data_IF_312272841005
#
_entry.id   IF_312272841005
#
_cell.length_a   1.000
_cell.length_b   1.000
_cell.length_c   1.000
_cell.angle_alpha   90.00
_cell.angle_beta   90.00
_cell.angle_gamma   90.00
#
_symmetry.space_group_name_H-M   'P 1'
#
loop_
_entity.id
_entity.type
_entity.pdbx_description
1 polymer ?
#
# COMPACT_ATOMS: atom_id res chain seq x y z
N UNK A 1 -1.64 -4.12 -34.09
CA UNK A 1 0.17 -3.96 -34.64
C UNK A 1 0.48 -3.00 -33.81
N UNK A 2 1.53 -3.38 -33.06
CA UNK A 2 2.09 -1.89 -32.01
C UNK A 2 3.17 -1.46 -32.76
N UNK A 3 3.28 0.11 -32.85
CA UNK A 3 4.65 0.01 -33.37
C UNK A 3 5.31 0.78 -32.25
N UNK A 4 6.33 0.56 -31.76
CA UNK A 4 6.95 0.62 -30.67
C UNK A 4 7.96 2.09 -31.15
N UNK A 5 8.54 3.15 -30.25
CA UNK A 5 9.08 4.36 -30.27
C UNK A 5 9.85 4.05 -28.75
N UNK A 6 11.34 4.35 -29.02
CA UNK A 6 12.71 4.44 -28.08
C UNK A 6 12.37 4.89 -26.96
N UNK A 7 11.03 4.88 -26.45
CA UNK A 7 11.07 4.97 -24.54
C UNK A 7 9.89 4.43 -24.01
N UNK A 8 10.80 2.82 -23.72
CA UNK A 8 9.74 1.93 -23.94
C UNK A 8 8.87 1.63 -22.71
N UNK A 9 8.23 2.50 -21.89
CA UNK A 9 6.88 1.67 -21.03
C UNK A 9 6.42 0.72 -21.66
N UNK A 10 6.29 -0.36 -21.22
CA UNK A 10 5.70 -1.66 -21.53
C UNK A 10 4.26 -2.02 -20.42
N UNK A 11 3.03 -1.26 -21.69
CA UNK A 11 1.84 -1.25 -20.97
C UNK A 11 1.06 -2.45 -21.65
N UNK A 12 0.49 -3.12 -20.48
CA UNK A 12 -0.06 -4.53 -20.64
C UNK A 12 -1.79 -4.14 -20.29
N UNK A 13 -2.99 -4.39 -20.77
CA UNK A 13 -3.91 -4.21 -20.29
C UNK A 13 -5.04 -5.32 -20.26
N UNK A 14 -6.27 -5.90 -19.48
CA UNK A 14 -6.82 -6.46 -19.58
C UNK A 14 -8.04 -6.29 -19.26
N UNK A 15 -9.52 -6.28 -20.51
CA UNK A 15 -10.60 -5.72 -20.15
C UNK A 15 -11.29 -7.10 -20.14
N UNK A 16 -12.24 -7.07 -19.44
CA UNK A 16 -13.68 -8.29 -19.08
C UNK A 16 -14.55 -7.39 -19.83
N UNK A 17 -15.23 -7.60 -20.83
CA UNK A 17 -15.82 -7.39 -21.66
C UNK A 17 -17.53 -8.32 -20.86
N UNK A 18 -17.27 -9.03 -20.26
CA UNK A 18 -18.63 -9.51 -19.86
C UNK A 18 -18.57 -10.27 -18.35
N UNK A 19 -19.74 -10.04 -17.91
CA UNK A 19 -19.77 -10.37 -16.20
C UNK A 19 -19.29 -11.90 -16.18
N UNK A 20 -18.58 -11.87 -15.14
CA UNK A 20 -18.27 -13.14 -14.98
C UNK A 20 -18.30 -13.24 -13.08
N UNK A 21 -19.18 -14.16 -12.79
CA UNK A 21 -19.88 -14.39 -11.73
C UNK A 21 -18.57 -15.76 -11.29
N UNK A 22 -18.46 -15.80 -9.50
CA UNK A 22 -17.74 -16.71 -9.34
C UNK A 22 -16.59 -17.17 -9.50
N UNK A 23 -15.64 -15.77 -9.49
CA UNK A 23 -14.55 -16.07 -9.94
C UNK A 23 -13.17 -16.45 -8.81
N UNK A 24 -14.10 -15.64 -7.87
CA UNK A 24 -13.27 -16.04 -6.48
C UNK A 24 -12.64 -16.99 -5.88
N UNK A 25 -11.42 -17.33 -5.98
CA UNK A 25 -10.43 -18.72 -5.84
C UNK A 25 -10.55 -18.94 -4.35
N UNK A 26 -11.22 -18.06 -3.42
CA UNK A 26 -11.02 -18.16 -1.50
C UNK A 26 -10.03 -17.93 -1.19
N UNK A 27 -9.21 -17.32 -1.59
CA UNK A 27 -7.72 -16.82 -1.36
C UNK A 27 -7.23 -15.52 -1.83
N UNK A 28 -6.73 -14.65 -1.12
CA UNK A 28 -6.33 -12.76 -0.63
C UNK A 28 -5.24 -12.89 -1.37
N UNK A 29 -4.35 -14.10 -1.31
CA UNK A 29 -3.05 -13.82 -2.01
C UNK A 29 -2.93 -15.07 -3.36
N UNK A 30 -3.75 -14.83 -3.91
CA UNK A 30 -3.98 -15.38 -5.22
C UNK A 30 -4.59 -14.71 -6.31
N UNK A 31 -4.34 -14.52 -7.51
CA UNK A 31 -5.56 -13.80 -8.25
C UNK A 31 -6.85 -15.06 -9.25
N UNK A 32 -8.08 -14.35 -9.72
CA UNK A 32 -8.93 -15.11 -10.37
C UNK A 32 -8.71 -15.00 -11.67
N UNK A 33 -8.49 -13.53 -11.74
CA UNK A 33 -8.07 -13.47 -14.17
C UNK A 33 -6.81 -12.74 -13.66
N UNK A 34 -5.94 -13.47 -14.44
CA UNK A 34 -4.78 -12.20 -14.71
C UNK A 34 -4.15 -12.15 -16.36
N UNK A 35 -3.53 -11.53 -16.34
CA UNK A 35 -2.60 -10.90 -17.44
C UNK A 35 -2.18 -9.84 -17.06
N UNK A 36 -0.83 -9.58 -17.48
CA UNK A 36 0.10 -10.35 -17.95
C UNK A 36 0.13 -11.67 -16.81
N UNK A 37 1.08 -12.54 -17.48
CA UNK A 37 1.41 -13.41 -16.91
C UNK A 37 2.72 -14.29 -17.23
N UNK A 38 3.95 -13.77 -16.53
CA UNK A 38 5.47 -13.64 -17.27
C UNK A 38 5.85 -14.93 -16.90
N UNK A 39 6.41 -15.72 -17.53
CA UNK A 39 7.47 -17.16 -17.19
C UNK A 39 8.47 -16.68 -17.07
N UNK A 40 9.12 -17.19 -15.58
CA UNK A 40 10.24 -16.58 -15.30
C UNK A 40 11.31 -17.56 -16.01
N UNK A 41 12.56 -17.57 -16.36
CA UNK A 41 13.47 -17.97 -16.98
C UNK A 41 13.72 -19.11 -15.94
N UNK A 42 14.31 -19.95 -16.26
CA UNK A 42 15.16 -20.72 -15.57
C UNK A 42 16.42 -20.77 -14.79
N UNK A 43 16.68 -21.06 -14.14
CA UNK A 43 18.17 -21.24 -13.06
C UNK A 43 19.64 -20.91 -14.18
N UNK A 44 19.17 -21.68 -15.10
CA UNK A 44 20.47 -21.50 -16.30
C UNK A 44 20.44 -20.44 -17.35
N UNK A 45 18.97 -19.97 -17.59
CA UNK A 45 19.04 -18.66 -18.43
C UNK A 45 19.07 -17.32 -18.07
N UNK A 46 18.93 -17.38 -16.80
CA UNK A 46 19.18 -16.21 -16.22
C UNK A 46 19.55 -16.32 -14.83
N UNK A 47 20.98 -16.75 -14.30
CA UNK A 47 21.14 -17.04 -13.20
C UNK A 47 21.56 -15.79 -11.94
N UNK A 48 21.30 -14.78 -12.90
CA UNK A 48 21.73 -13.43 -12.25
C UNK A 48 20.47 -12.88 -12.01
N UNK A 49 19.39 -13.20 -12.37
CA UNK A 49 18.19 -12.99 -12.07
C UNK A 49 17.49 -12.71 -10.91
N UNK A 50 17.42 -10.98 -9.68
CA UNK A 50 17.49 -10.90 -8.78
C UNK A 50 15.78 -10.34 -8.84
N UNK A 51 15.57 -9.96 -7.53
CA UNK A 51 14.15 -9.47 -7.34
C UNK A 51 14.35 -8.68 -5.97
N UNK A 52 13.72 -7.79 -6.01
CA UNK A 52 13.02 -6.43 -4.70
C UNK A 52 11.76 -6.82 -4.53
N UNK A 53 11.11 -6.90 -3.82
CA UNK A 53 9.53 -6.83 -3.33
C UNK A 53 9.43 -6.58 -1.88
N UNK A 54 9.10 -4.81 -1.61
CA UNK A 54 8.21 -4.01 -0.89
C UNK A 54 7.17 -5.30 -0.80
N UNK A 55 6.81 -4.96 0.78
CA UNK A 55 5.50 -6.10 0.97
C UNK A 55 5.80 -5.72 2.55
N UNK A 56 4.35 -6.41 2.89
CA UNK A 56 3.72 -6.37 4.25
C UNK A 56 2.40 -5.12 4.49
N UNK A 57 1.61 -5.71 5.34
CA UNK A 57 0.64 -4.50 5.69
C UNK A 57 0.98 -3.00 5.57
N UNK A 58 0.00 -2.44 5.67
CA UNK A 58 -0.48 -1.15 5.29
C UNK A 58 0.38 -0.14 4.43
N UNK A 59 0.78 -0.56 3.07
CA UNK A 59 1.67 -0.10 2.17
C UNK A 59 3.38 -0.04 1.93
N UNK A 60 3.77 -1.57 2.53
CA UNK A 60 4.83 -2.94 1.88
C UNK A 60 5.87 -2.27 2.47
N UNK A 61 6.38 -1.90 3.98
CA UNK A 61 7.86 -1.33 4.04
C UNK A 61 8.38 -2.07 4.95
N UNK A 62 6.96 -2.81 5.61
CA UNK A 62 7.48 -3.77 6.96
C UNK A 62 7.81 -5.30 6.76
N UNK A 63 7.35 -6.15 5.20
CA UNK A 63 8.24 -6.78 4.96
C UNK A 63 8.87 -6.65 3.63
N UNK A 64 10.03 -6.06 3.27
CA UNK A 64 10.84 -5.55 2.12
C UNK A 64 11.03 -7.42 2.25
N UNK A 65 11.76 -7.46 0.90
CA UNK A 65 12.34 -8.70 0.42
C UNK A 65 13.11 -8.45 -1.03
N UNK A 66 14.14 -9.44 -0.64
CA UNK A 66 15.09 -9.06 -1.88
C UNK A 66 15.63 -10.60 -2.06
N UNK A 67 16.00 -11.05 -2.97
CA UNK A 67 16.74 -12.70 -3.49
C UNK A 67 16.57 -12.70 -4.93
N UNK A 68 17.24 -13.77 -5.17
CA UNK A 68 17.86 -14.68 -6.47
C UNK A 68 16.09 -15.45 -6.64
N UNK A 69 15.52 -14.94 -8.09
CA UNK A 69 14.64 -15.79 -9.18
C UNK A 69 14.88 -17.12 -9.36
N UNK A 70 16.13 -17.40 -8.79
CA UNK A 70 16.36 -18.82 -8.95
C UNK A 70 16.76 -19.87 -7.98
N UNK A 71 16.40 -18.84 -6.71
CA UNK A 71 16.75 -19.68 -5.72
C UNK A 71 15.88 -19.69 -4.04
N UNK A 72 15.22 -17.89 -4.15
CA UNK A 72 15.21 -17.05 -2.44
C UNK A 72 13.61 -16.88 -2.82
N UNK A 73 12.94 -17.61 -3.97
CA UNK A 73 11.30 -17.65 -4.34
C UNK A 73 10.48 -17.75 -3.09
N UNK A 74 10.52 -18.69 -2.21
CA UNK A 74 9.62 -18.24 -0.65
C UNK A 74 9.91 -16.73 -0.15
N UNK A 75 11.18 -16.19 -0.62
CA UNK A 75 10.91 -14.84 0.46
C UNK A 75 10.24 -14.00 -0.49
N UNK A 76 10.26 -13.91 -1.55
CA UNK A 76 9.40 -13.28 -2.62
C UNK A 76 7.90 -12.67 -2.29
N UNK A 77 7.19 -11.16 -2.16
CA UNK A 77 5.93 -10.82 -1.62
C UNK A 77 5.14 -10.49 -2.72
N UNK A 78 4.25 -11.80 -2.90
CA UNK A 78 2.77 -11.56 -3.62
C UNK A 78 1.87 -11.57 -2.59
N UNK A 79 0.37 -11.61 -3.10
CA UNK A 79 -0.62 -11.33 -2.75
C UNK A 79 -1.14 -10.32 -2.20
N UNK A 80 -1.73 -10.19 -0.68
CA UNK A 80 -2.38 -9.34 -0.38
C UNK A 80 -1.08 -8.10 0.46
N UNK A 81 -0.38 -9.19 0.20
CA UNK A 81 1.72 -8.16 0.95
C UNK A 81 2.67 -7.80 0.15
N UNK A 82 2.11 -7.93 -1.04
CA UNK A 82 2.66 -7.91 -2.70
C UNK A 82 2.32 -6.43 -3.31
N UNK A 83 2.85 -5.93 -4.49
CA UNK A 83 2.10 -5.35 -5.48
C UNK A 83 2.79 -4.51 -6.22
N UNK A 84 3.97 -4.33 -6.01
CA UNK A 84 5.18 -3.61 -6.48
C UNK A 84 6.47 -4.73 -6.96
N UNK A 85 7.13 -5.40 -7.96
CA UNK A 85 7.81 -6.21 -7.91
C UNK A 85 8.82 -4.85 -8.80
N UNK A 86 9.99 -5.31 -8.35
CA UNK A 86 11.44 -4.92 -9.13
C UNK A 86 12.13 -6.05 -9.29
N UNK A 87 12.21 -6.54 -10.78
CA UNK A 87 13.22 -7.34 -11.21
C UNK A 87 14.43 -6.81 -12.07
N UNK A 88 15.88 -7.29 -11.22
CA UNK A 88 16.85 -6.84 -11.58
C UNK A 88 18.03 -7.68 -12.03
N UNK A 89 18.91 -7.14 -12.90
CA UNK A 89 20.45 -7.70 -13.21
C UNK A 89 21.44 -6.59 -12.83
N UNK A 90 22.52 -7.58 -12.19
CA UNK A 90 24.11 -6.46 -12.18
C UNK A 90 24.80 -7.27 -13.37
N UNK A 91 25.25 -6.45 -13.78
CA UNK A 91 26.29 -6.87 -14.81
C UNK A 91 27.93 -5.84 -14.50
N UNK A 92 29.00 -6.31 -13.73
CA UNK A 92 30.03 -5.70 -13.61
C UNK A 92 29.78 -4.13 -13.38
N UNK A 93 29.94 -2.80 -14.07
CA UNK A 93 29.14 -1.65 -14.24
C UNK A 93 28.25 -0.76 -14.36
N UNK A 94 26.70 -1.64 -14.71
CA UNK A 94 25.74 -1.47 -15.01
C UNK A 94 24.58 -2.39 -13.84
N UNK A 95 23.43 -1.84 -13.75
CA UNK A 95 22.12 -2.27 -13.31
C UNK A 95 20.98 -2.27 -13.97
N UNK A 96 20.66 -3.15 -14.97
CA UNK A 96 19.58 -3.38 -15.62
C UNK A 96 18.34 -3.54 -14.60
N UNK A 97 17.23 -2.99 -14.71
CA UNK A 97 15.90 -3.25 -13.93
C UNK A 97 14.78 -3.09 -14.28
N UNK A 98 13.55 -3.62 -14.12
CA UNK A 98 12.19 -3.74 -14.18
C UNK A 98 11.72 -3.02 -13.44
N UNK A 99 11.01 -2.00 -13.07
CA UNK A 99 9.86 -1.67 -11.84
C UNK A 99 8.22 -2.39 -12.46
N UNK A 100 7.50 -3.39 -11.87
CA UNK A 100 6.38 -3.46 -12.27
C UNK A 100 5.17 -3.24 -11.27
N UNK A 101 4.33 -2.73 -11.39
CA UNK A 101 2.82 -2.95 -10.62
C UNK A 101 1.67 -2.47 -11.63
N UNK A 102 0.68 -2.78 -10.93
CA UNK A 102 -0.71 -2.21 -11.44
C UNK A 102 -0.64 -0.59 -11.77
N UNK A 103 -1.32 -0.84 -12.79
CA UNK A 103 -0.94 1.21 -13.31
C UNK A 103 -2.30 1.53 -12.92
N UNK A 104 -3.26 1.15 -13.04
CA UNK A 104 -4.67 1.47 -12.79
C UNK A 104 -5.29 0.00 -11.51
N UNK A 105 -6.63 0.33 -11.06
CA UNK A 105 -7.04 -0.76 -9.92
C UNK A 105 -5.97 -1.15 -9.17
N UNK A 106 -5.21 -0.38 -8.39
CA UNK A 106 -4.66 -1.30 -7.86
C UNK A 106 -5.18 -1.52 -6.15
N UNK A 107 -6.36 -1.44 -6.11
CA UNK A 107 -6.84 -2.05 -5.06
C UNK A 107 -7.47 -3.05 -5.22
N UNK A 108 -7.73 -3.77 -6.50
CA UNK A 108 -8.14 -4.84 -6.89
C UNK A 108 -7.46 -5.48 -8.05
N UNK A 109 -6.04 -5.21 -7.88
CA UNK A 109 -4.83 -5.78 -9.01
C UNK A 109 -3.71 -6.48 -7.45
N UNK A 110 -3.42 -8.24 -7.88
CA UNK A 110 -2.54 -8.75 -7.37
C UNK A 110 -1.56 -8.91 -8.24
N UNK A 111 -0.22 -8.95 -7.39
CA UNK A 111 0.88 -9.87 -8.14
C UNK A 111 0.94 -11.46 -7.14
N UNK A 112 0.61 -12.59 -8.02
CA UNK A 112 0.93 -13.71 -7.78
C UNK A 112 2.19 -14.25 -8.36
N UNK A 113 2.93 -14.70 -7.42
CA UNK A 113 3.99 -15.50 -7.64
C UNK A 113 4.05 -17.44 -7.93
N UNK A 114 3.27 -18.25 -8.76
CA UNK A 114 3.06 -19.13 -9.01
C UNK A 114 4.57 -20.12 -9.10
N UNK A 115 4.78 -20.20 -8.10
CA UNK A 115 6.20 -21.22 -7.31
C UNK A 115 6.53 -22.58 -7.97
N UNK A 116 5.56 -23.28 -8.42
CA UNK A 116 5.30 -24.30 -8.83
C UNK A 116 5.40 -24.50 -10.49
N UNK A 117 5.16 -23.60 -11.41
CA UNK A 117 4.68 -23.12 -12.80
C UNK A 117 5.77 -21.76 -13.07
N UNK A 118 6.59 -21.27 -12.05
CA UNK A 118 7.27 -20.03 -11.98
C UNK A 118 7.03 -19.17 -13.17
N UNK A 119 5.84 -18.62 -12.65
CA UNK A 119 5.09 -17.96 -13.44
C UNK A 119 5.16 -16.57 -11.97
N UNK A 120 5.05 -15.23 -12.89
CA UNK A 120 4.16 -13.85 -12.36
C UNK A 120 3.61 -13.68 -13.16
N UNK A 121 2.31 -13.72 -12.29
CA UNK A 121 1.06 -13.20 -12.50
C UNK A 121 0.60 -12.07 -11.59
N UNK A 122 0.11 -11.03 -12.44
CA UNK A 122 -0.83 -9.86 -12.37
C UNK A 122 -2.68 -9.93 -12.73
N UNK A 123 -3.30 -9.92 -12.08
CA UNK A 123 -4.79 -10.17 -11.72
C UNK A 123 -5.57 -9.39 -10.86
N UNK A 124 -7.13 -10.09 -10.91
CA UNK A 124 -8.26 -9.38 -10.21
C UNK A 124 -7.68 -10.14 -8.70
N UNK A 125 -7.81 -10.39 -7.66
CA UNK A 125 -7.68 -10.26 -6.52
C UNK A 125 -8.33 -11.78 -6.28
N UNK A 126 -8.03 -12.72 -5.85
CA UNK A 126 -8.69 -14.17 -5.57
C UNK A 126 -9.71 -13.85 -5.03
N UNK A 127 -9.95 -13.06 -3.80
CA UNK A 127 -11.22 -13.22 -3.19
C UNK A 127 -12.28 -12.39 -3.99
N UNK A 128 -12.33 -11.56 -5.17
CA UNK A 128 -13.06 -11.49 -5.86
C UNK A 128 -14.10 -12.02 -6.17
N UNK A 129 -15.33 -12.18 -5.93
CA UNK A 129 -16.75 -12.93 -6.03
C UNK A 129 -16.84 -12.95 -7.70
N UNK A 130 -17.10 -11.95 -7.88
CA UNK A 130 -17.91 -11.78 -9.27
C UNK A 130 -16.79 -10.42 -9.85
N UNK A 131 -16.74 -10.72 -11.54
CA UNK A 131 -16.28 -9.11 -12.07
C UNK A 131 -17.20 -8.76 -13.37
N UNK A 132 -17.51 -7.36 -12.67
CA UNK A 132 -18.52 -6.63 -13.59
C UNK A 132 -17.80 -6.46 -15.67
N UNK A 133 -18.69 -6.26 -15.58
CA UNK A 133 -18.74 -6.42 -17.47
C UNK A 133 -18.29 -4.83 -17.74
N UNK A 134 -17.11 -4.86 -18.08
CA UNK A 134 -16.75 -3.77 -18.57
C UNK A 134 -15.41 -3.40 -17.26
N UNK A 135 -14.96 -4.47 -16.47
CA UNK A 135 -13.89 -3.73 -15.64
C UNK A 135 -12.78 -4.27 -16.56
N UNK A 136 -11.76 -3.22 -16.43
CA UNK A 136 -10.34 -3.39 -17.02
C UNK A 136 -9.56 -2.66 -16.04
N UNK A 137 -8.43 -3.33 -16.09
CA UNK A 137 -7.38 -3.23 -15.41
C UNK A 137 -5.96 -3.22 -16.20
N UNK A 138 -4.73 -2.20 -15.57
CA UNK A 138 -4.00 -1.86 -16.45
C UNK A 138 -2.25 -2.35 -15.65
N UNK A 139 -1.36 -3.33 -16.09
CA UNK A 139 0.01 -3.48 -15.41
C UNK A 139 1.06 -2.79 -16.51
N UNK A 140 1.54 -1.80 -15.64
CA UNK A 140 3.09 -0.87 -15.94
C UNK A 140 4.47 -1.54 -15.94
N UNK A 141 5.44 -2.23 -16.89
CA UNK A 141 6.37 -2.16 -16.46
C UNK A 141 7.11 -1.36 -17.02
N UNK A 142 8.34 -0.56 -15.86
CA UNK A 142 9.20 0.46 -16.30
C UNK A 142 10.39 0.20 -16.09
N UNK A 143 11.24 -0.03 -17.41
CA UNK A 143 12.72 -0.59 -17.22
C UNK A 143 13.38 0.83 -17.30
N UNK A 144 14.86 0.58 -16.62
CA UNK A 144 15.99 1.21 -16.18
C UNK A 144 17.29 0.97 -16.18
N UNK A 145 18.09 1.62 -16.61
CA UNK A 145 19.49 1.09 -16.53
C UNK A 145 20.55 2.06 -15.63
N UNK A 146 19.80 3.03 -15.15
CA UNK A 146 20.83 4.33 -14.52
C UNK A 146 20.79 3.62 -12.49
N UNK A 147 20.38 2.21 -12.08
CA UNK A 147 19.91 2.31 -11.32
C UNK A 147 19.16 1.80 -10.47
N UNK A 148 19.03 0.85 -9.45
CA UNK A 148 17.52 0.38 -8.70
C UNK A 148 16.49 1.60 -8.60
N UNK A 149 17.06 2.31 -7.12
CA UNK A 149 16.67 3.33 -6.49
C UNK A 149 16.10 4.56 -7.87
N UNK A 150 16.96 5.11 -9.16
CA UNK A 150 16.66 6.07 -9.71
C UNK A 150 15.16 5.20 -11.01
N UNK A 151 15.34 4.02 -10.97
CA UNK A 151 14.19 3.48 -12.11
C UNK A 151 12.80 3.57 -10.77
N UNK A 152 13.47 3.23 -9.77
CA UNK A 152 11.90 3.32 -8.88
C UNK A 152 11.58 4.92 -8.64
N UNK A 153 12.05 5.55 -8.41
CA UNK A 153 11.78 6.97 -8.77
C UNK A 153 11.12 7.66 -9.62
N UNK A 154 11.72 7.31 -11.36
CA UNK A 154 11.35 7.54 -12.25
C UNK A 154 9.96 6.55 -12.88
N UNK A 155 9.53 6.06 -12.31
CA UNK A 155 8.44 4.69 -11.65
C UNK A 155 7.41 5.44 -11.35
N UNK A 156 7.50 6.06 -10.17
CA UNK A 156 6.57 6.96 -9.36
C UNK A 156 6.40 8.12 -10.03
N UNK A 157 7.29 9.00 -10.49
CA UNK A 157 7.13 10.16 -11.38
C UNK A 157 5.82 9.88 -12.60
N UNK A 158 6.36 8.75 -13.54
CA UNK A 158 5.77 7.86 -14.18
C UNK A 158 4.15 8.25 -14.32
N UNK A 159 3.77 7.46 -12.99
CA UNK A 159 2.48 7.25 -12.20
C UNK A 159 1.84 8.22 -11.62
N UNK A 160 2.49 9.67 -11.38
CA UNK A 160 1.68 11.11 -10.59
C UNK A 160 1.45 11.29 -12.20
N UNK A 161 2.77 11.24 -13.17
CA UNK A 161 2.16 11.91 -14.44
C UNK A 161 0.62 11.21 -14.93
N UNK A 162 0.61 10.07 -14.88
CA UNK A 162 -0.28 9.67 -15.65
C UNK A 162 -1.78 9.65 -15.24
N UNK A 163 -1.83 9.73 -13.27
CA UNK A 163 -3.26 9.74 -12.70
C UNK A 163 -3.02 11.36 -12.35
N UNK A 164 -2.34 12.13 -13.35
CA UNK A 164 -2.45 13.59 -12.85
C UNK A 164 -2.40 13.88 -11.35
N UNK A 165 -1.26 13.35 -10.89
CA UNK A 165 -1.66 13.36 -9.09
C UNK A 165 0.36 14.03 -9.07
N UNK A 166 0.17 14.84 -7.79
CA UNK A 166 1.40 15.21 -7.41
C UNK A 166 1.90 14.75 -6.31
N UNK A 167 3.25 14.49 -5.90
CA UNK A 167 3.72 14.37 -4.41
C UNK A 167 3.18 15.45 -3.36
N UNK A 168 2.31 15.25 -2.53
CA UNK A 168 1.86 16.09 -1.42
C UNK A 168 2.92 16.61 -0.50
N UNK A 169 3.11 17.58 -0.49
CA UNK A 169 4.38 18.19 0.73
C UNK A 169 3.38 17.52 1.88
N UNK A 170 4.04 16.68 3.09
CA UNK A 170 4.66 15.94 4.45
C UNK A 170 4.59 16.98 5.11
N UNK A 171 3.27 18.01 5.20
CA UNK A 171 3.87 18.64 6.80
C UNK A 171 3.97 18.43 8.33
N UNK A 172 4.10 17.09 8.44
CA UNK A 172 4.27 16.03 9.61
C UNK A 172 5.76 16.38 10.43
N UNK A 173 6.35 16.29 9.38
CA UNK A 173 7.83 16.32 9.33
C UNK A 173 8.51 17.55 9.41
N UNK A 174 7.40 18.74 9.72
CA UNK A 174 8.21 20.13 9.74
C UNK A 174 8.62 20.79 11.08
N UNK A 175 7.49 20.29 11.96
CA UNK A 175 7.43 21.05 13.40
C UNK A 175 7.46 18.99 14.11
N UNK A 176 7.71 19.37 15.37
CA UNK A 176 7.27 18.80 16.35
C UNK A 176 5.81 18.18 16.34
N UNK A 177 5.56 17.34 16.36
CA UNK A 177 4.40 16.68 16.49
C UNK A 177 4.19 15.69 17.71
N UNK A 178 2.92 16.00 18.26
CA UNK A 178 2.79 14.63 19.41
C UNK A 178 1.94 13.46 18.69
N UNK A 179 3.04 12.08 18.34
CA UNK A 179 2.33 11.17 17.87
C UNK A 179 2.03 10.13 18.91
N UNK A 180 0.79 9.21 18.93
CA UNK A 180 -0.14 8.09 19.74
C UNK A 180 0.29 7.32 19.24
N UNK A 181 1.17 6.85 18.49
CA UNK A 181 1.75 5.65 17.89
C UNK A 181 1.98 4.48 18.28
N UNK A 182 2.22 3.22 17.67
CA UNK A 182 3.43 1.83 18.42
C UNK A 182 4.66 2.63 18.81
N UNK A 183 4.55 2.78 19.97
CA UNK A 183 6.08 2.79 20.35
C UNK A 183 5.83 4.09 21.25
N UNK A 184 5.01 4.94 21.29
CA UNK A 184 4.68 5.96 22.40
C UNK A 184 4.31 6.07 23.48
N UNK A 185 4.40 6.78 24.04
CA UNK A 185 3.42 6.28 25.94
C UNK A 185 2.09 6.42 25.65
N UNK A 186 1.58 6.86 25.11
CA UNK A 186 -0.18 6.70 24.95
C UNK A 186 -0.88 5.86 24.49
N UNK A 187 0.15 5.12 23.27
CA UNK A 187 -0.18 4.18 22.23
C UNK A 187 -1.40 2.84 23.54
N UNK A 188 -2.30 3.43 22.69
CA UNK A 188 -3.92 2.22 23.42
C UNK A 188 -3.68 2.44 25.09
N UNK A 189 -2.95 3.37 25.17
CA UNK A 189 -2.74 3.75 27.23
C UNK A 189 -3.09 5.19 27.51
N UNK A 190 -4.42 6.10 27.52
CA UNK A 190 -5.20 6.97 27.70
C UNK A 190 -4.13 6.95 29.24
N UNK A 191 -4.41 8.25 30.27
CA UNK A 191 -4.41 8.75 31.13
C UNK A 191 -5.25 7.67 31.91
N UNK A 192 -4.76 7.43 33.85
CA UNK A 192 -5.96 6.45 34.43
C UNK A 192 -6.96 7.44 34.86
N UNK A 193 -7.77 6.81 34.49
CA UNK A 193 -9.33 7.34 34.94
C UNK A 193 -10.04 8.20 33.94
N UNK A 194 -8.94 8.59 32.58
CA UNK A 194 -9.17 9.28 31.39
C UNK A 194 -9.50 8.60 30.27
N UNK A 195 -10.77 9.01 29.72
CA UNK A 195 -10.66 8.66 27.94
C UNK A 195 -9.32 9.28 27.01
N UNK A 196 -9.03 9.22 25.88
CA UNK A 196 -8.46 9.92 25.07
C UNK A 196 -8.71 10.97 25.08
N UNK A 197 -9.60 11.94 24.94
CA UNK A 197 -10.17 12.95 24.57
C UNK A 197 -9.55 14.21 26.22
N UNK A 198 -9.75 13.59 26.85
CA UNK A 198 -8.94 14.40 28.24
C UNK A 198 -7.60 14.34 28.41
N UNK A 199 -7.07 12.78 28.05
CA UNK A 199 -5.76 12.64 28.10
C UNK A 199 -4.96 13.75 27.05
N UNK A 200 -5.47 14.34 25.67
CA UNK A 200 -5.20 14.92 25.11
C UNK A 200 -4.85 16.28 25.45
N UNK A 201 -6.03 16.27 25.80
CA UNK A 201 -6.09 18.13 26.47
C UNK A 201 -5.07 18.17 27.61
N UNK A 202 -4.83 16.94 28.06
CA UNK A 202 -3.84 16.89 29.23
C UNK A 202 -2.24 17.46 28.89
N UNK A 203 -2.21 16.46 27.61
CA UNK A 203 -1.03 16.60 27.30
C UNK A 203 -0.81 17.95 26.45
N UNK A 204 -1.56 18.45 25.80
CA UNK A 204 -1.64 19.94 25.43
C UNK A 204 -1.22 20.61 26.61
N UNK A 205 -1.74 20.96 27.58
CA UNK A 205 -1.96 21.70 28.54
C UNK A 205 -0.63 21.54 29.33
N UNK A 206 0.28 20.20 29.28
CA UNK A 206 1.36 19.97 30.09
C UNK A 206 2.54 20.24 29.21
N UNK A 207 1.99 20.60 27.91
CA UNK A 207 3.10 21.27 26.72
C UNK A 207 3.31 22.58 26.98
N UNK A 208 2.15 23.22 26.80
CA UNK A 208 1.94 24.70 27.18
C UNK A 208 2.83 25.03 28.62
N UNK A 209 2.10 24.64 29.49
CA UNK A 209 3.02 24.93 30.97
C UNK A 209 4.52 24.89 31.27
N UNK A 210 4.94 23.58 30.21
CA UNK A 210 6.28 23.73 29.98
C UNK A 210 7.12 24.03 28.57
N UNK A 211 6.60 25.13 28.12
CA UNK A 211 7.13 25.44 26.62
C UNK A 211 7.11 24.44 25.24
N UNK A 212 7.16 23.37 25.80
CA UNK A 212 7.09 22.59 24.68
C UNK A 212 6.20 22.99 23.37
N UNK A 213 7.07 22.67 22.00
CA UNK A 213 6.32 23.63 20.68
C UNK A 213 5.55 22.69 20.07
N UNK A 214 4.71 21.99 20.55
CA UNK A 214 4.01 21.11 19.58
C UNK A 214 3.14 21.90 18.44
N UNK A 215 3.07 21.31 17.52
CA UNK A 215 2.50 21.80 16.86
C UNK A 215 1.10 21.32 15.89
N UNK A 216 1.23 20.07 16.12
CA UNK A 216 0.21 19.06 15.81
C UNK A 216 -0.35 18.19 16.70
N UNK A 217 -1.38 17.32 16.67
CA UNK A 217 -1.30 16.20 17.54
C UNK A 217 -1.95 14.94 16.27
N UNK A 218 -1.30 14.05 16.94
CA UNK A 218 -1.95 12.82 15.71
C UNK A 218 -2.62 11.88 16.47
N UNK A 219 -3.79 11.34 16.07
CA UNK A 219 -4.53 9.51 16.00
C UNK A 219 -4.15 8.64 15.71
N UNK A 220 -3.95 7.61 16.81
CA UNK A 220 -3.55 6.27 15.99
C UNK A 220 -4.41 5.92 15.77
N UNK A 221 -4.47 4.54 15.66
CA UNK A 221 -5.82 3.46 14.91
C UNK A 221 -6.81 3.49 16.51
N UNK A 222 -6.48 4.26 17.24
CA UNK A 222 -7.85 3.73 18.75
C UNK A 222 -9.09 4.84 18.45
N UNK A 223 -9.15 5.02 17.54
CA UNK A 223 -10.47 6.55 17.62
C UNK A 223 -11.34 5.90 16.83
N UNK A 224 -11.26 4.86 15.82
CA UNK A 224 -12.52 4.55 14.90
C UNK A 224 -12.71 3.23 14.98
N UNK A 225 -13.72 2.89 14.70
CA UNK A 225 -14.47 1.40 14.77
C UNK A 225 -13.82 0.40 13.38
N UNK A 226 -13.33 -0.71 14.29
CA UNK A 226 -12.48 -1.88 13.51
C UNK A 226 -13.53 -2.65 13.00
N UNK A 227 -13.07 -3.34 12.03
CA UNK A 227 -13.99 -4.63 11.40
C UNK A 227 -13.17 -6.00 11.35
N UNK A 228 -13.22 -6.72 10.30
CA UNK A 228 -12.49 -8.07 9.94
C UNK A 228 -11.01 -7.98 10.25
N UNK A 229 -10.00 -8.27 10.94
CA UNK A 229 -8.77 -8.05 10.64
C UNK A 229 -7.81 -6.87 11.67
N UNK A 230 -9.07 -5.82 12.11
CA UNK A 230 -8.91 -4.72 12.67
C UNK A 230 -8.47 -3.73 12.07
N UNK A 231 -9.21 -3.81 10.81
CA UNK A 231 -9.03 -2.77 9.66
C UNK A 231 -10.18 -1.40 9.72
N UNK A 232 -10.32 -1.10 8.80
CA UNK A 232 -11.27 0.07 9.42
C UNK A 232 -12.22 -0.16 9.19
N UNK A 233 -13.50 -0.32 9.81
CA UNK A 233 -14.88 -0.32 9.23
C UNK A 233 -15.49 0.30 9.33
N UNK A 234 -15.70 1.28 9.81
CA UNK A 234 -16.13 3.09 10.28
C UNK A 234 -14.99 3.87 10.33
N UNK A 235 -14.76 5.06 9.90
CA UNK A 235 -13.54 6.29 10.06
C UNK A 235 -14.11 6.88 11.32
N UNK A 236 -15.29 6.87 12.09
CA UNK A 236 -16.47 8.13 12.72
C UNK A 236 -15.59 7.43 13.98
N UNK A 237 -15.32 9.16 14.24
CA UNK A 237 -15.40 9.23 16.20
C UNK A 237 -16.13 8.46 17.22
N UNK A 238 -15.07 7.17 18.02
CA UNK A 238 -16.35 6.63 19.06
C UNK A 238 -16.72 7.75 20.34
N UNK A 239 -17.57 7.92 20.27
CA UNK A 239 -18.28 8.55 21.62
C UNK A 239 -17.45 8.43 22.84
N UNK A 240 -17.22 7.08 23.20
CA UNK A 240 -16.12 6.48 24.66
C UNK A 240 -15.13 7.27 24.51
N UNK A 241 -14.57 7.27 23.29
CA UNK A 241 -13.23 8.24 22.92
C UNK A 241 -13.24 9.42 23.23
N UNK A 242 -14.38 9.90 22.51
CA UNK A 242 -14.38 11.31 22.12
C UNK A 242 -16.00 11.63 22.14
N UNK A 243 -15.64 11.94 23.87
CA UNK A 243 -17.58 12.47 23.75
C UNK A 243 -17.97 13.50 23.11
N UNK A 244 -16.92 14.41 23.36
CA UNK A 244 -17.38 16.12 22.66
C UNK A 244 -16.57 16.19 21.33
N UNK A 245 -16.20 14.88 20.63
CA UNK A 245 -16.12 15.18 19.08
C UNK A 245 -14.22 15.64 19.15
N UNK A 246 -13.52 14.78 18.06
CA UNK A 246 -12.63 15.09 17.68
C UNK A 246 -12.35 17.01 17.21
N UNK A 247 -13.49 17.45 16.63
CA UNK A 247 -13.89 19.23 16.41
C UNK A 247 -13.54 19.73 17.44
N UNK A 248 -14.10 19.61 18.33
CA UNK A 248 -14.49 20.04 19.38
C UNK A 248 -12.39 19.86 20.34
N UNK A 249 -11.79 18.80 20.48
CA UNK A 249 -10.05 19.10 20.39
C UNK A 249 -9.40 19.99 19.41
N UNK A 250 -10.07 20.20 18.63
CA UNK A 250 -8.96 21.65 17.58
C UNK A 250 -9.51 22.45 18.07
N UNK A 251 -10.79 22.78 18.81
CA UNK A 251 -10.97 23.89 19.36
C UNK A 251 -10.20 24.71 20.47
N UNK A 252 -10.05 23.11 21.33
CA UNK A 252 -9.62 23.59 22.58
C UNK A 252 -8.40 23.87 22.52
N UNK A 253 -7.30 23.13 21.67
CA UNK A 253 -5.72 22.87 21.65
C UNK A 253 -5.18 24.04 20.80
N UNK A 254 -5.85 24.06 19.30
CA UNK A 254 -5.99 24.63 18.84
C UNK A 254 -4.70 24.25 17.35
N UNK A 255 -4.27 22.76 17.77
CA UNK A 255 -3.93 22.34 16.96
C UNK A 255 -3.98 21.20 15.74
N UNK A 256 -3.53 21.43 14.51
CA UNK A 256 -4.39 20.31 13.31
C UNK A 256 -3.74 19.03 13.75
N UNK A 257 -4.90 18.69 13.40
CA UNK A 257 -5.21 16.92 13.67
C UNK A 257 -4.35 16.43 12.37
N UNK A 258 -3.43 15.39 12.92
CA UNK A 258 -3.14 13.99 11.86
C UNK A 258 -3.64 12.66 12.38
N UNK A 259 -4.99 12.54 11.43
CA UNK A 259 -5.72 10.91 11.55
C UNK A 259 -4.89 10.09 11.08
N UNK A 260 -4.69 9.07 11.74
CA UNK A 260 -4.28 7.67 11.19
C UNK A 260 -5.64 6.88 10.68
N UNK A 261 -5.23 6.09 9.53
CA UNK A 261 -6.43 4.94 9.15
C UNK A 261 -5.27 3.56 8.79
N UNK A 262 -5.77 2.50 9.33
CA UNK A 262 -5.26 1.27 8.64
C UNK A 262 -5.72 0.75 7.31
N UNK A 263 -5.52 0.04 6.76
CA UNK A 263 -6.19 -0.73 5.37
C UNK A 263 -7.60 -1.02 6.03
N UNK A 264 -8.28 -0.86 4.79
CA UNK A 264 -10.17 -0.80 4.85
C UNK A 264 -10.23 -2.47 5.41
N UNK A 265 -11.04 -2.56 6.42
CA UNK A 265 -12.31 -3.57 6.08
C UNK A 265 -12.64 -4.61 5.21
N UNK A 266 -12.46 -5.58 5.13
CA UNK A 266 -13.28 -6.83 4.02
C UNK A 266 -14.81 -5.94 4.42
N UNK A 267 -15.38 -5.69 5.61
CA UNK A 267 -16.48 -5.37 6.21
C UNK A 267 -16.49 -4.00 6.97
N UNK A 268 -16.04 -2.94 5.75
CA UNK A 268 -16.36 -1.83 5.90
C UNK A 268 -17.50 -1.35 5.79
N UNK A 269 -17.92 -0.38 6.18
CA UNK A 269 -19.47 0.28 5.77
C UNK A 269 -19.05 1.42 4.75
N UNK A 270 -17.97 1.62 4.17
CA UNK A 270 -17.46 1.83 2.99
C UNK A 270 -17.90 1.41 1.60
N UNK A 271 -17.90 0.40 1.76
CA UNK A 271 -17.89 -1.00 0.07
C UNK A 271 -19.10 -0.89 -0.18
N UNK A 272 -19.05 -0.46 -1.64
CA UNK A 272 -20.58 -0.46 -1.99
C UNK A 272 -20.47 -1.85 -2.88
N UNK A 273 -19.42 -2.65 -3.40
CA UNK A 273 -19.55 -3.61 -4.09
C UNK A 273 -18.42 -4.55 -3.26
N UNK A 274 -18.81 -5.68 -3.60
CA UNK A 274 -17.89 -6.73 -2.39
C UNK A 274 -16.86 -6.81 -3.31
N UNK A 275 -15.39 -7.06 -2.58
CA UNK A 275 -14.22 -7.09 -3.16
C UNK A 275 -13.18 -6.82 -2.18
#
# INVERSE_FOLDING_TARGET
SFRMSTNYRVLVMQAIFTYLPGTSTGNKDLVSACYPRLLLPSNSDAPNLRYITPGGNMAGWVLYSQGSMATDLDWFRDGEDGGLVVLFQAEEETVSSVVVSALTQPMATNVWLDRDQRTLDWGVQGQAQDIPAGFEYEVIAYPGDQGITKNIIAWGEALQYYHATVKMYDSSADFLTYYTDNGAYHYYNPLPYMNYYDTLISVYNYSVDNNIPFSRLQLDSWWYYKGVGNGVKNWTEMPEVFPDGIVKLHEITGLPIIAHNRYFSSNTDYAQQNG
#
